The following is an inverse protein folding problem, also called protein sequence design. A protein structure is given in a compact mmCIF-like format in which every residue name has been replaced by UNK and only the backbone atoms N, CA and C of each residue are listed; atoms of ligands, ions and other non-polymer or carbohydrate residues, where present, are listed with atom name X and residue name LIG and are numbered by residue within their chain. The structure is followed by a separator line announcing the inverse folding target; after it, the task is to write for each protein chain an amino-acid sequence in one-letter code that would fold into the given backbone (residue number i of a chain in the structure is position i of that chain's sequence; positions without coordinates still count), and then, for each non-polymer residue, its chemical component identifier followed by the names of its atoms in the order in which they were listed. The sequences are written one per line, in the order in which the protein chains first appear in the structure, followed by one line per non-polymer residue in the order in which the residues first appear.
data_IF_579352916053
#
_entry.id   IF_579352916053
#
_cell.length_a   1.000
_cell.length_b   1.000
_cell.length_c   1.000
_cell.angle_alpha   90.00
_cell.angle_beta   90.00
_cell.angle_gamma   90.00
#
_symmetry.space_group_name_H-M   'P 1'
#
loop_
_entity.id
_entity.type
_entity.pdbx_description
1 polymer ?
#
# COMPACT_ATOMS: atom_id res chain seq x y z
N UNK A 1 -20.83 -2.99 -27.59
CA UNK A 1 -19.66 -2.90 -26.58
C UNK A 1 -19.79 -1.44 -25.91
N UNK A 2 -19.97 -0.36 -26.53
CA UNK A 2 -19.88 0.68 -25.77
C UNK A 2 -20.90 0.47 -24.51
N UNK A 3 -22.41 0.05 -24.57
CA UNK A 3 -23.06 0.23 -23.83
C UNK A 3 -23.13 -1.04 -22.43
N UNK A 4 -21.94 -1.76 -22.60
CA UNK A 4 -21.69 -2.83 -21.57
C UNK A 4 -20.70 -2.52 -20.82
N UNK A 5 -19.94 -1.89 -21.67
CA UNK A 5 -18.42 -1.07 -21.06
C UNK A 5 -19.33 0.48 -19.94
N UNK A 6 -19.99 1.39 -20.38
CA UNK A 6 -20.85 2.21 -19.58
C UNK A 6 -21.28 1.46 -18.24
N UNK A 7 -22.44 0.42 -18.08
CA UNK A 7 -23.46 -0.28 -17.89
C UNK A 7 -21.98 -0.69 -16.36
N UNK A 8 -20.73 -1.55 -16.52
CA UNK A 8 -19.82 -2.31 -15.56
C UNK A 8 -19.13 -1.15 -15.01
N UNK A 9 -18.65 0.06 -15.81
CA UNK A 9 -18.25 1.20 -15.38
C UNK A 9 -19.39 1.94 -14.36
N UNK A 10 -20.46 2.18 -14.56
CA UNK A 10 -21.20 2.12 -13.63
C UNK A 10 -21.27 1.67 -12.58
N UNK A 11 -21.54 0.01 -12.41
CA UNK A 11 -21.96 -0.71 -10.93
C UNK A 11 -20.40 -0.58 -10.40
N UNK A 12 -19.10 -0.48 -11.04
CA UNK A 12 -17.94 -0.39 -9.96
C UNK A 12 -18.13 1.11 -9.35
N UNK A 13 -18.16 2.31 -10.11
CA UNK A 13 -18.31 3.05 -9.55
C UNK A 13 -19.65 2.97 -8.62
N UNK A 14 -20.52 2.88 -8.15
CA UNK A 14 -21.99 2.79 -7.09
C UNK A 14 -20.99 1.92 -6.14
N UNK A 15 -20.61 0.69 -6.04
CA UNK A 15 -19.77 -0.02 -5.38
C UNK A 15 -18.69 0.84 -4.72
N UNK A 16 -17.68 1.30 -5.55
CA UNK A 16 -16.93 1.70 -4.95
C UNK A 16 -17.31 3.11 -4.37
N UNK A 17 -17.96 4.07 -4.63
CA UNK A 17 -19.03 5.20 -4.08
C UNK A 17 -19.64 4.50 -2.67
N UNK A 18 -20.03 3.78 -2.51
CA UNK A 18 -21.28 3.30 -1.43
C UNK A 18 -19.39 3.04 -0.12
N UNK A 19 -18.66 2.29 -1.13
CA UNK A 19 -17.75 1.53 0.40
C UNK A 19 -16.76 3.02 1.01
N UNK A 20 -17.05 4.19 -0.38
CA UNK A 20 -16.10 5.33 0.35
C UNK A 20 -17.04 6.17 1.31
N UNK A 21 -18.58 6.07 1.26
CA UNK A 21 -19.37 6.91 1.58
C UNK A 21 -19.73 5.99 2.92
N UNK A 22 -19.34 4.60 3.19
CA UNK A 22 -19.50 3.95 4.19
C UNK A 22 -18.45 4.78 4.87
N UNK A 23 -16.83 4.40 4.60
CA UNK A 23 -15.81 4.49 5.01
C UNK A 23 -15.60 6.57 6.02
N UNK A 24 -16.25 7.21 5.03
CA UNK A 24 -16.56 8.59 5.54
C UNK A 24 -16.97 8.54 6.35
N UNK A 25 -18.42 7.94 6.40
CA UNK A 25 -19.62 8.30 7.46
C UNK A 25 -18.67 7.32 8.87
N UNK A 26 -18.13 6.70 8.91
CA UNK A 26 -16.96 5.83 10.27
C UNK A 26 -15.94 7.48 10.35
N UNK A 27 -15.19 7.51 9.85
CA UNK A 27 -14.20 8.56 9.46
C UNK A 27 -14.52 9.51 10.45
N UNK A 28 -13.94 9.58 11.83
CA UNK A 28 -14.02 10.98 12.73
C UNK A 28 -13.25 12.21 11.82
N UNK A 29 -12.96 12.06 11.22
CA UNK A 29 -12.75 13.54 10.51
C UNK A 29 -13.43 13.74 9.15
N UNK A 30 -14.54 14.81 9.41
CA UNK A 30 -15.24 15.16 7.93
C UNK A 30 -14.87 16.53 7.26
N UNK A 31 -13.59 16.76 6.50
CA UNK A 31 -13.25 18.01 5.72
C UNK A 31 -13.75 17.98 4.15
N UNK A 32 -14.29 19.05 4.04
CA UNK A 32 -15.04 19.06 2.77
C UNK A 32 -13.76 18.88 1.25
N UNK A 33 -12.48 19.58 1.68
CA UNK A 33 -11.06 18.90 1.06
C UNK A 33 -11.10 17.28 0.49
N UNK A 34 -11.23 16.89 1.50
CA UNK A 34 -11.22 15.20 1.75
C UNK A 34 -11.95 14.64 0.38
N UNK A 35 -13.51 15.12 0.91
CA UNK A 35 -14.83 14.51 -0.29
C UNK A 35 -14.19 14.69 -1.67
N UNK A 36 -13.51 15.72 -2.03
CA UNK A 36 -13.27 16.02 -3.81
C UNK A 36 -12.13 14.75 -4.10
N UNK A 37 -10.86 14.87 -3.12
CA UNK A 37 -9.92 14.07 -3.17
C UNK A 37 -10.78 12.43 -3.24
N UNK A 38 -11.31 11.99 -2.46
CA UNK A 38 -12.05 10.68 -2.71
C UNK A 38 -12.76 10.70 -3.85
N UNK A 39 -13.61 11.46 -4.21
CA UNK A 39 -14.17 12.15 -5.34
C UNK A 39 -13.25 11.17 -6.63
N UNK A 40 -12.67 12.44 -6.94
CA UNK A 40 -11.13 11.81 -7.80
C UNK A 40 -10.86 10.39 -7.87
N UNK A 41 -10.70 10.12 -6.37
CA UNK A 41 -9.75 8.63 -6.80
C UNK A 41 -11.12 7.51 -6.22
N UNK A 42 -12.17 7.93 -6.48
CA UNK A 42 -13.26 6.60 -7.02
C UNK A 42 -13.65 6.67 -8.93
N UNK A 43 -13.80 8.32 -8.89
CA UNK A 43 -13.68 8.25 -10.61
C UNK A 43 -12.65 7.42 -11.25
N UNK A 44 -11.24 7.47 -10.91
CA UNK A 44 -10.48 7.70 -11.25
C UNK A 44 -10.17 5.47 -11.03
N UNK A 45 -10.80 5.04 -9.80
CA UNK A 45 -10.60 3.64 -9.49
C UNK A 45 -11.60 2.99 -10.39
N UNK A 46 -12.90 3.68 -10.41
CA UNK A 46 -14.14 2.84 -11.28
C UNK A 46 -13.71 2.90 -12.87
N UNK A 47 -12.71 3.94 -13.64
CA UNK A 47 -12.55 3.88 -15.02
C UNK A 47 -11.40 2.86 -15.38
N UNK A 48 -10.07 3.10 -14.18
CA UNK A 48 -9.26 1.86 -14.54
C UNK A 48 -9.73 0.59 -14.45
N UNK A 49 -10.49 0.39 -13.29
CA UNK A 49 -11.19 -1.51 -13.06
C UNK A 49 -12.65 -1.45 -14.16
N UNK A 50 -13.28 -0.48 -14.59
CA UNK A 50 -14.41 -1.05 -15.34
C UNK A 50 -14.21 -0.90 -16.95
N UNK A 51 -12.85 -0.17 -17.50
CA UNK A 51 -12.46 -0.37 -18.43
C UNK A 51 -12.24 -1.94 -18.88
N UNK A 52 -11.23 -2.05 -18.62
CA UNK A 52 -10.66 -3.99 -18.50
C UNK A 52 -11.41 -5.04 -18.58
N UNK A 53 -12.50 -4.52 -17.28
CA UNK A 53 -14.16 -5.58 -17.14
C UNK A 53 -14.48 -5.74 -18.21
N UNK A 54 -14.66 -4.48 -19.18
CA UNK A 54 -15.56 -4.46 -20.15
C UNK A 54 -15.01 -4.90 -21.55
N UNK A 55 -13.68 -5.19 -21.84
CA UNK A 55 -13.09 -5.97 -22.60
C UNK A 55 -13.07 -7.48 -22.21
N UNK A 56 -13.22 -7.70 -21.47
CA UNK A 56 -12.99 -8.94 -20.48
C UNK A 56 -13.89 -10.31 -21.70
N UNK A 57 -14.89 -9.66 -21.56
CA UNK A 57 -16.05 -11.06 -22.16
C UNK A 57 -15.91 -10.92 -23.67
N UNK A 58 -14.95 -10.34 -24.15
CA UNK A 58 -14.82 -9.98 -25.80
C UNK A 58 -13.06 -10.90 -26.25
N UNK A 59 -12.05 -10.89 -25.36
CA UNK A 59 -10.54 -11.02 -25.47
C UNK A 59 -11.08 -12.37 -25.23
N UNK A 60 -12.03 -13.24 -24.79
CA UNK A 60 -12.06 -15.05 -24.46
C UNK A 60 -13.63 -15.77 -24.62
N UNK A 61 -13.91 -15.86 -26.16
CA UNK A 61 -14.99 -16.38 -26.20
C UNK A 61 -15.07 -17.76 -26.23
N UNK A 62 -13.24 -18.21 -26.27
CA UNK A 62 -12.91 -19.76 -26.98
C UNK A 62 -12.47 -20.27 -25.39
N UNK A 63 -12.50 -19.68 -24.05
CA UNK A 63 -11.75 -20.59 -23.45
C UNK A 63 -13.18 -20.55 -21.87
N UNK A 64 -13.91 -21.82 -22.07
CA UNK A 64 -14.92 -22.31 -21.90
C UNK A 64 -15.45 -23.51 -21.24
N UNK A 65 -14.55 -23.93 -19.69
CA UNK A 65 -15.47 -24.32 -18.84
C UNK A 65 -15.85 -23.09 -18.32
N UNK A 66 -16.83 -23.09 -17.64
CA UNK A 66 -17.26 -21.66 -17.28
C UNK A 66 -16.68 -21.14 -15.64
N UNK A 67 -16.08 -22.54 -15.09
CA UNK A 67 -15.66 -22.47 -13.86
C UNK A 67 -13.69 -21.53 -14.10
N UNK A 68 -13.18 -22.33 -15.38
CA UNK A 68 -11.83 -21.54 -15.47
C UNK A 68 -12.30 -20.23 -16.02
N UNK A 69 -12.86 -19.37 -16.59
CA UNK A 69 -13.24 -18.48 -16.75
C UNK A 69 -13.26 -17.46 -15.51
N UNK A 70 -14.67 -17.87 -14.91
CA UNK A 70 -14.76 -16.49 -13.66
C UNK A 70 -13.00 -16.59 -13.05
N UNK A 71 -12.21 -17.87 -12.45
CA UNK A 71 -11.38 -17.63 -12.20
C UNK A 71 -10.66 -16.65 -12.90
N UNK A 72 -10.23 -16.83 -14.03
CA UNK A 72 -9.12 -15.85 -14.54
C UNK A 72 -9.98 -14.27 -14.63
N UNK A 73 -11.07 -13.94 -14.54
CA UNK A 73 -11.61 -12.72 -14.41
C UNK A 73 -11.11 -12.52 -12.78
N UNK A 74 -11.59 -12.72 -11.73
CA UNK A 74 -11.56 -12.59 -10.61
C UNK A 74 -9.44 -12.58 -10.38
N UNK A 75 -9.07 -12.87 -10.93
CA UNK A 75 -7.31 -12.78 -10.58
C UNK A 75 -7.58 -11.37 -11.27
N UNK A 76 -7.72 -11.46 -12.53
CA UNK A 76 -7.72 -10.00 -13.10
C UNK A 76 -8.30 -9.07 -12.55
N UNK A 77 -9.07 -8.73 -12.46
CA UNK A 77 -10.16 -7.77 -11.32
C UNK A 77 -9.18 -7.66 -9.86
N UNK A 78 -8.71 -8.74 -9.40
CA UNK A 78 -7.99 -8.59 -7.69
C UNK A 78 -7.07 -7.87 -7.84
N UNK A 79 -6.29 -8.21 -9.09
CA UNK A 79 -4.51 -7.48 -9.51
C UNK A 79 -5.26 -5.99 -9.91
N UNK A 80 -6.16 -5.95 -10.40
CA UNK A 80 -6.13 -4.55 -10.77
C UNK A 80 -6.34 -3.53 -9.94
N UNK A 81 -7.15 -3.99 -8.73
CA UNK A 81 -7.59 -3.47 -7.03
C UNK A 81 -6.32 -2.92 -6.61
N UNK A 82 -5.69 -3.93 -6.36
CA UNK A 82 -4.22 -3.98 -5.56
C UNK A 82 -3.47 -3.09 -6.57
N UNK A 83 -3.20 -3.13 -7.64
CA UNK A 83 -2.25 -2.10 -8.59
C UNK A 83 -3.20 -0.46 -8.35
N UNK A 84 -4.60 -0.39 -8.07
CA UNK A 84 -4.79 0.57 -7.53
C UNK A 84 -4.04 1.58 -6.48
N UNK A 85 -4.04 0.71 -5.58
CA UNK A 85 -2.75 1.11 -4.54
C UNK A 85 -1.44 1.38 -4.59
N UNK A 86 -1.20 0.26 -5.24
CA UNK A 86 0.45 0.55 -5.78
C UNK A 86 1.21 1.30 -6.87
N UNK A 87 0.29 1.59 -7.28
CA UNK A 87 0.30 2.16 -8.59
C UNK A 87 -0.31 3.91 -8.82
N UNK A 88 -1.69 4.21 -8.89
CA UNK A 88 -2.04 5.32 -8.64
C UNK A 88 -2.44 6.09 -7.60
N UNK A 89 -2.25 5.18 -6.63
CA UNK A 89 -2.31 6.60 -5.20
C UNK A 89 -0.52 7.42 -5.45
N UNK A 90 0.42 6.08 -5.40
CA UNK A 90 1.94 7.18 -5.41
C UNK A 90 1.71 8.56 -6.98
N UNK A 91 1.02 8.02 -8.19
CA UNK A 91 1.29 8.68 -9.29
C UNK A 91 0.32 10.08 -8.70
N UNK A 92 -0.43 10.08 -8.13
CA UNK A 92 -1.33 11.16 -8.06
C UNK A 92 -0.02 12.37 -6.99
N UNK A 93 0.75 11.88 -6.67
CA UNK A 93 2.16 12.93 -6.15
C UNK A 93 2.83 13.35 -7.40
N UNK A 94 3.44 12.63 -8.00
CA UNK A 94 4.00 13.25 -9.30
C UNK A 94 3.35 14.50 -10.37
N UNK A 95 1.87 14.11 -10.41
CA UNK A 95 1.39 14.64 -11.51
C UNK A 95 0.54 15.65 -10.35
N UNK A 96 1.21 16.28 -9.33
CA UNK A 96 0.74 17.68 -9.07
C UNK A 96 1.80 18.70 -7.89
N UNK A 97 2.34 19.02 -9.15
CA UNK A 97 4.04 19.36 -8.76
C UNK A 97 4.37 20.85 -8.01
N UNK A 98 2.85 21.77 -7.86
CA UNK A 98 2.98 22.95 -7.66
C UNK A 98 3.00 22.54 -5.89
N UNK A 99 2.68 21.62 -5.37
CA UNK A 99 2.55 21.41 -4.12
C UNK A 99 4.04 20.49 -3.33
N UNK A 100 4.27 20.31 -4.10
CA UNK A 100 5.92 19.87 -3.87
C UNK A 100 7.28 21.08 -4.35
N UNK A 101 8.17 20.78 -3.37
CA UNK A 101 9.23 21.37 -3.64
C UNK A 101 10.57 20.52 -3.55
N UNK A 102 11.59 20.77 -4.57
CA UNK A 102 12.64 19.78 -4.60
C UNK A 102 13.38 20.30 -4.21
N UNK A 103 14.60 19.43 -3.98
CA UNK A 103 15.79 19.54 -2.97
C UNK A 103 17.04 19.11 -3.87
N UNK A 104 17.93 19.95 -4.96
CA UNK A 104 18.63 19.55 -5.90
C UNK A 104 19.96 19.19 -5.06
N UNK A 105 20.48 20.01 -3.63
CA UNK A 105 21.03 19.58 -3.25
C UNK A 105 21.39 17.80 -2.37
N UNK A 106 20.42 18.10 -1.58
CA UNK A 106 20.45 16.72 -1.18
C UNK A 106 20.29 15.47 -2.09
N UNK A 107 19.67 15.91 -3.53
CA UNK A 107 19.62 14.92 -4.49
C UNK A 107 20.93 15.11 -5.49
N UNK A 108 21.76 15.75 -5.31
CA UNK A 108 22.87 15.62 -5.86
C UNK A 108 24.45 14.73 -5.08
N UNK A 109 24.03 15.14 -3.32
CA UNK A 109 24.50 14.33 -2.60
C UNK A 109 24.07 12.79 -2.63
N UNK A 110 23.12 12.63 -2.30
CA UNK A 110 22.96 10.67 -2.50
C UNK A 110 23.21 10.35 -3.70
N UNK A 111 22.95 11.16 -5.25
CA UNK A 111 23.48 10.67 -6.18
C UNK A 111 24.55 10.19 -6.69
N UNK A 112 25.59 11.26 -5.59
CA UNK A 112 27.14 11.09 -5.31
C UNK A 112 27.43 9.50 -5.17
N UNK A 113 26.64 9.07 -3.83
CA UNK A 113 26.70 7.98 -3.33
C UNK A 113 26.16 6.68 -3.68
N UNK A 114 25.92 6.58 -5.06
CA UNK A 114 24.86 6.05 -6.35
C UNK A 114 23.50 5.48 -6.09
N UNK A 115 23.30 6.40 -5.63
CA UNK A 115 21.62 6.56 -5.25
C UNK A 115 20.33 7.63 -6.52
N UNK A 116 20.52 7.59 -7.10
CA UNK A 116 19.88 8.77 -8.06
C UNK A 116 18.61 8.87 -7.76
N UNK A 117 17.96 9.46 -6.61
CA UNK A 117 16.32 9.15 -6.37
C UNK A 117 16.81 10.71 -6.70
N UNK A 118 14.98 11.30 -6.74
CA UNK A 118 14.58 12.54 -6.50
C UNK A 118 13.77 12.60 -5.60
N UNK A 119 13.95 14.07 -4.30
CA UNK A 119 13.76 14.07 -3.17
C UNK A 119 12.78 15.36 -3.33
N UNK A 120 11.49 15.38 -2.90
CA UNK A 120 10.68 16.28 -3.06
C UNK A 120 10.13 16.56 -1.24
N UNK A 121 9.80 17.64 -1.11
CA UNK A 121 9.20 17.92 0.13
C UNK A 121 7.71 18.34 0.33
N UNK A 122 6.54 18.07 1.21
CA UNK A 122 5.17 18.61 0.68
C UNK A 122 4.62 19.15 2.34
N UNK A 123 3.53 20.24 2.18
CA UNK A 123 3.05 20.24 3.46
C UNK A 123 1.64 19.01 3.74
N UNK A 124 1.36 18.43 2.71
CA UNK A 124 -0.02 17.22 2.30
C UNK A 124 -0.23 16.48 2.93
N UNK A 125 1.29 16.48 4.05
CA UNK A 125 1.41 14.98 4.44
C UNK A 125 1.40 15.75 6.28
N UNK A 126 -0.09 15.96 6.16
CA UNK A 126 -0.69 16.04 7.72
C UNK A 126 -0.52 14.63 8.99
N UNK A 127 -0.04 14.79 9.78
CA UNK A 127 0.13 13.70 10.98
C UNK A 127 1.19 13.31 10.90
N UNK A 128 2.21 13.13 11.67
CA UNK A 128 2.89 12.62 12.53
C UNK A 128 2.78 11.04 12.16
N UNK A 129 3.34 10.45 11.17
CA UNK A 129 3.91 9.16 10.42
C UNK A 129 3.69 9.14 9.41
N UNK A 130 4.26 8.52 8.45
CA UNK A 130 4.51 8.26 6.79
C UNK A 130 5.52 9.30 6.28
N UNK A 131 6.76 8.54 6.46
CA UNK A 131 7.39 8.90 5.05
C UNK A 131 7.42 7.98 4.23
N UNK A 132 7.31 8.87 3.27
CA UNK A 132 6.96 9.04 1.57
C UNK A 132 6.73 7.46 1.54
N UNK A 133 6.35 7.67 0.15
CA UNK A 133 5.57 6.03 -0.84
C UNK A 133 6.53 6.39 -1.86
N UNK A 134 7.58 5.34 -2.04
CA UNK A 134 8.12 5.23 -2.94
C UNK A 134 7.37 4.80 -4.48
N UNK A 135 7.25 5.65 -5.29
CA UNK A 135 6.42 4.92 -6.54
C UNK A 135 7.46 4.06 -7.15
N UNK A 136 7.05 2.78 -7.23
CA UNK A 136 7.96 1.82 -7.16
C UNK A 136 8.38 1.94 -8.99
N UNK A 137 7.95 2.59 -9.97
CA UNK A 137 8.30 2.77 -11.18
C UNK A 137 9.39 4.28 -11.54
N UNK A 138 9.47 5.21 -10.36
CA UNK A 138 10.10 6.19 -10.29
C UNK A 138 11.04 6.25 -8.93
N UNK A 139 12.28 6.60 -8.89
CA UNK A 139 13.04 6.53 -7.99
C UNK A 139 12.61 8.00 -7.75
N UNK A 140 11.87 8.07 -6.95
CA UNK A 140 10.88 9.66 -5.86
C UNK A 140 10.89 9.14 -4.98
N UNK A 141 11.52 10.18 -3.91
CA UNK A 141 11.59 10.48 -2.23
C UNK A 141 10.39 11.61 -1.97
N UNK A 142 9.50 11.19 -1.21
CA UNK A 142 8.46 12.26 -1.02
C UNK A 142 8.06 12.51 0.83
N UNK A 143 8.92 14.05 0.96
CA UNK A 143 8.73 13.52 2.84
C UNK A 143 8.01 14.85 2.88
N UNK A 144 7.46 14.97 4.27
CA UNK A 144 6.46 16.30 5.31
C UNK A 144 7.74 17.17 5.59
N UNK A 145 6.96 18.48 5.19
CA UNK A 145 8.01 19.42 5.60
C UNK A 145 8.35 19.59 7.23
N UNK A 146 7.09 18.85 7.89
CA UNK A 146 7.53 19.06 9.26
C UNK A 146 8.64 18.00 9.53
N UNK A 147 8.67 16.99 9.05
CA UNK A 147 9.96 16.31 9.27
C UNK A 147 11.22 16.29 9.11
N UNK A 148 11.32 17.35 8.17
CA UNK A 148 12.90 18.20 7.46
C UNK A 148 12.85 19.67 8.57
N UNK A 149 11.91 20.06 9.20
CA UNK A 149 11.84 20.97 10.44
C UNK A 149 12.38 20.32 11.63
N UNK A 150 11.93 19.18 12.18
CA UNK A 150 11.82 18.53 13.27
C UNK A 150 13.47 17.39 13.43
N UNK A 151 13.56 16.75 12.46
CA UNK A 151 15.08 15.82 11.86
C UNK A 151 16.22 16.95 11.90
N UNK A 152 17.15 16.46 12.61
CA UNK A 152 18.44 16.81 12.24
C UNK A 152 19.09 16.63 10.87
N UNK A 153 19.76 17.04 10.20
CA UNK A 153 20.22 16.46 8.98
C UNK A 153 20.69 14.91 9.05
N UNK A 154 21.81 14.59 10.27
CA UNK A 154 21.83 13.03 10.16
C UNK A 154 20.50 12.12 9.93
N UNK A 155 19.38 12.44 10.90
CA UNK A 155 18.50 11.86 11.36
C UNK A 155 17.32 11.78 10.00
N UNK A 156 17.36 13.11 8.58
CA UNK A 156 16.62 13.40 7.84
C UNK A 156 17.62 12.07 6.97
N UNK A 157 18.76 12.57 6.85
CA UNK A 157 19.40 11.29 5.76
C UNK A 157 19.15 10.32 6.17
N UNK A 158 18.99 9.47 7.49
CA UNK A 158 18.97 8.04 7.60
C UNK A 158 17.45 7.55 7.25
N UNK A 159 16.71 8.65 7.29
CA UNK A 159 15.20 8.11 7.02
C UNK A 159 14.67 8.30 5.43
N UNK A 160 15.59 8.83 4.82
CA UNK A 160 16.08 9.01 2.93
C UNK A 160 16.38 7.24 2.89
N UNK A 161 17.73 6.89 3.37
CA UNK A 161 18.57 5.68 3.09
C UNK A 161 17.69 4.74 3.46
N UNK A 162 16.81 4.50 4.70
CA UNK A 162 15.51 3.48 4.76
C UNK A 162 14.69 3.18 3.79
N UNK A 163 14.20 4.96 3.17
CA UNK A 163 13.23 4.75 2.07
C UNK A 163 13.94 4.07 0.95
N UNK A 164 15.48 4.19 0.32
CA UNK A 164 16.28 3.81 -0.23
C UNK A 164 15.91 2.56 -0.40
N UNK A 165 16.45 2.16 0.96
CA UNK A 165 16.25 0.73 1.74
C UNK A 165 14.83 -0.36 0.83
N UNK A 166 13.45 0.21 1.04
CA UNK A 166 12.55 -0.18 0.87
C UNK A 166 12.44 -0.37 -1.23
N UNK A 167 12.88 0.51 -1.87
CA UNK A 167 12.74 0.57 -3.15
C UNK A 167 14.16 -0.74 -3.41
N UNK A 168 15.03 0.04 -3.35
CA UNK A 168 16.46 -1.72 -3.17
C UNK A 168 16.33 -2.81 -3.54
N UNK A 169 15.26 -3.25 -1.78
CA UNK A 169 14.64 -4.35 -1.71
C UNK A 169 13.66 -4.47 -2.46
N UNK A 170 12.83 -4.02 -2.99
CA UNK A 170 11.73 -4.20 -4.20
C UNK A 170 10.39 -4.44 -3.43
N UNK A 171 10.22 -3.96 -1.99
CA UNK A 171 9.19 -4.03 -0.91
C UNK A 171 7.69 -4.08 -1.40
N UNK A 172 7.86 -3.25 -2.19
CA UNK A 172 6.03 -2.75 -2.96
C UNK A 172 5.93 -4.05 -3.54
N UNK A 173 6.79 -4.12 -4.42
CA UNK A 173 6.64 -5.31 -5.81
C UNK A 173 6.34 -6.80 -4.84
N UNK A 174 7.09 -6.91 -3.57
CA UNK A 174 6.98 -8.37 -3.45
C UNK A 174 5.85 -8.30 -2.53
N UNK A 175 5.30 -7.06 -1.67
CA UNK A 175 3.55 -7.49 -1.36
C UNK A 175 2.99 -7.09 -2.38
N UNK A 176 3.07 -6.57 -3.44
CA UNK A 176 1.91 -6.81 -4.70
C UNK A 176 1.65 -8.40 -5.20
N UNK A 177 2.95 -9.23 -5.20
CA UNK A 177 3.05 -10.31 -5.30
C UNK A 177 2.29 -11.25 -4.51
N UNK A 178 2.98 -10.84 -3.60
CA UNK A 178 2.25 -11.75 -2.92
C UNK A 178 0.63 -11.76 -2.34
N UNK A 179 0.12 -10.17 -2.13
CA UNK A 179 -1.17 -9.87 -2.80
C UNK A 179 -1.76 -10.34 -3.68
N UNK A 180 -1.40 -10.67 -4.99
CA UNK A 180 -1.79 -11.34 -5.98
C UNK A 180 -1.91 -12.99 -5.59
N UNK A 181 -1.12 -13.66 -5.39
CA UNK A 181 -0.71 -14.38 -4.76
C UNK A 181 -2.14 -15.30 -3.88
N UNK A 182 -2.10 -14.65 -2.93
CA UNK A 182 -3.11 -14.72 -1.92
C UNK A 182 -4.64 -14.65 -1.76
N UNK A 183 -4.71 -13.48 -3.21
CA UNK A 183 -6.14 -13.54 -3.64
C UNK A 183 -6.39 -14.26 -4.27
N UNK A 184 -5.59 -15.27 -5.08
CA UNK A 184 -5.74 -16.06 -6.13
C UNK A 184 -6.27 -17.34 -5.21
N UNK A 185 -5.72 -17.96 -4.41
CA UNK A 185 -5.74 -18.71 -3.45
C UNK A 185 -6.99 -18.53 -2.51
N UNK A 186 -7.28 -17.75 -1.89
CA UNK A 186 -8.77 -17.43 -1.36
C UNK A 186 -9.68 -17.41 -2.30
N UNK A 187 -9.75 -16.14 -3.81
CA UNK A 187 -10.97 -17.08 -5.08
C UNK A 187 -10.73 -18.56 -4.88
N UNK A 188 -9.91 -19.26 -5.43
CA UNK A 188 -10.21 -20.67 -5.17
C UNK A 188 -10.65 -21.61 -4.51
N UNK A 189 -10.57 -21.06 -3.21
CA UNK A 189 -11.03 -21.54 -1.65
C UNK A 189 -12.35 -21.16 -1.74
N UNK A 190 -12.34 -20.04 -2.18
CA UNK A 190 -13.98 -19.41 -2.20
C UNK A 190 -14.85 -20.32 -3.01
N UNK A 191 -14.73 -20.29 -4.29
CA UNK A 191 -14.60 -21.09 -5.45
C UNK A 191 -15.35 -22.86 -5.18
N UNK A 192 -14.36 -23.41 -4.61
CA UNK A 192 -13.98 -24.58 -3.47
C UNK A 192 -15.22 -25.35 -2.73
N UNK A 193 -15.72 -24.18 -1.89
CA UNK A 193 -16.71 -24.19 -0.78
C UNK A 193 -17.87 -23.82 -1.11
N UNK A 194 -18.27 -23.14 -2.05
CA UNK A 194 -19.39 -22.74 -2.49
C UNK A 194 -20.19 -24.24 -3.76
N UNK A 195 -19.29 -25.03 -3.56
CA UNK A 195 -19.34 -26.47 -4.30
C UNK A 195 -19.74 -27.23 -3.53
N UNK A 196 -19.62 -26.88 -2.06
CA UNK A 196 -20.32 -27.88 -0.61
C UNK A 196 -21.50 -27.29 -0.78
N UNK A 197 -22.70 -28.51 -0.85
CA UNK A 197 -23.97 -28.95 -0.24
C UNK A 197 -23.99 -29.13 0.99
N UNK A 198 -24.34 -28.36 1.96
CA UNK A 198 -24.99 -28.54 3.43
C UNK A 198 -26.10 -29.36 3.07
N UNK A 199 -26.07 -30.41 4.34
CA UNK A 199 -27.63 -31.33 4.53
C UNK A 199 -28.40 -29.93 5.64
N UNK A 200 -28.13 -29.91 6.02
CA UNK A 200 -28.53 -28.69 7.29
C UNK A 200 -28.52 -26.88 6.53
N UNK A 201 -29.72 -26.77 6.84
CA UNK A 201 -29.61 -24.92 6.23
C UNK A 201 -28.52 -23.92 6.82
N UNK A 202 -28.72 -23.74 8.16
CA UNK A 202 -28.05 -23.31 9.19
C UNK A 202 -26.69 -23.70 9.02
N UNK A 203 -26.23 -24.81 8.30
CA UNK A 203 -24.62 -25.06 8.21
C UNK A 203 -24.40 -23.21 7.01
N UNK A 204 -24.62 -23.58 6.93
CA UNK A 204 -24.46 -22.13 5.49
C UNK A 204 -23.87 -21.10 6.24
N UNK A 205 -24.69 -20.37 6.67
CA UNK A 205 -24.31 -18.82 7.22
C UNK A 205 -23.32 -19.38 8.25
N UNK A 206 -23.41 -20.62 9.09
CA UNK A 206 -21.65 -20.49 9.51
C UNK A 206 -20.55 -20.73 9.21
N UNK A 207 -20.69 -21.94 8.01
CA UNK A 207 -19.31 -21.45 7.18
C UNK A 207 -18.88 -20.74 6.23
N UNK A 208 -19.96 -19.86 5.89
CA UNK A 208 -19.54 -18.54 5.25
C UNK A 208 -19.08 -17.65 6.47
N UNK A 209 -19.38 -17.64 7.69
CA UNK A 209 -18.79 -16.76 8.59
C UNK A 209 -17.23 -17.47 9.02
N UNK A 210 -16.83 -18.36 9.35
CA UNK A 210 -15.70 -19.48 9.60
C UNK A 210 -14.99 -18.91 8.27
N UNK A 211 -15.50 -18.94 7.30
CA UNK A 211 -14.59 -18.74 6.13
C UNK A 211 -13.97 -17.06 5.75
N UNK A 212 -14.74 -16.44 6.00
CA UNK A 212 -14.99 -15.22 6.53
C UNK A 212 -13.58 -14.73 7.61
N UNK A 213 -13.57 -15.21 8.91
CA UNK A 213 -13.16 -15.08 9.35
C UNK A 213 -11.50 -15.63 8.95
N UNK A 214 -11.61 -16.37 8.68
CA UNK A 214 -9.93 -17.29 7.95
C UNK A 214 -9.49 -16.61 7.13
N UNK A 215 -10.47 -15.94 6.41
CA UNK A 215 -9.43 -14.49 4.84
C UNK A 215 -9.52 -13.59 5.43
N UNK A 216 -10.20 -13.08 6.16
CA UNK A 216 -9.67 -11.78 6.84
C UNK A 216 -8.45 -11.79 7.91
N UNK A 217 -7.92 -13.07 9.02
CA UNK A 217 -7.18 -13.51 9.38
C UNK A 217 -6.31 -13.35 8.70
N UNK A 218 -5.93 -14.23 7.60
CA UNK A 218 -5.01 -14.35 6.74
C UNK A 218 -4.66 -13.37 5.94
N UNK A 219 -5.87 -12.34 5.41
CA UNK A 219 -5.41 -11.39 4.16
C UNK A 219 -4.84 -10.21 5.85
N UNK A 220 -4.96 -10.02 7.03
CA UNK A 220 -4.42 -8.90 8.07
C UNK A 220 -3.35 -9.54 8.20
N UNK A 221 -3.29 -11.00 8.67
CA UNK A 221 -1.99 -11.35 9.05
C UNK A 221 -0.90 -11.56 8.54
N UNK A 222 -0.68 -12.26 7.40
CA UNK A 222 0.42 -12.49 6.38
C UNK A 222 1.13 -11.04 5.55
N UNK A 223 0.27 -10.17 5.44
CA UNK A 223 1.22 -9.12 5.18
C UNK A 223 1.39 -8.22 5.65
N UNK A 224 0.94 -8.19 7.59
CA UNK A 224 1.50 -7.68 8.24
C UNK A 224 2.81 -8.36 8.95
N UNK A 225 3.28 -9.85 8.94
CA UNK A 225 4.44 -10.09 8.83
C UNK A 225 5.18 -10.14 7.73
N UNK A 226 5.22 -9.49 6.71
CA UNK A 226 6.26 -9.22 5.34
C UNK A 226 6.48 -7.91 6.06
N UNK A 227 5.24 -7.25 5.97
CA UNK A 227 6.01 -5.63 5.96
C UNK A 227 6.74 -5.40 7.16
N UNK A 228 6.63 -6.36 8.92
CA UNK A 228 7.74 -6.25 9.58
C UNK A 228 8.87 -6.26 9.17
N UNK A 229 9.15 -7.58 8.36
CA UNK A 229 10.56 -8.25 7.47
C UNK A 229 11.11 -6.94 6.85
N UNK A 230 10.21 -6.00 5.83
CA UNK A 230 10.53 -4.97 5.13
C UNK A 230 11.39 -3.87 6.14
N UNK A 231 10.39 -3.68 7.27
CA UNK A 231 10.94 -2.30 8.38
C UNK A 231 12.33 -2.72 8.47
N UNK A 232 12.80 -3.98 9.22
CA UNK A 232 13.73 -4.15 9.46
C UNK A 232 15.19 -4.79 8.52
N UNK A 233 14.64 -4.74 7.11
CA UNK A 233 15.80 -4.71 6.08
C UNK A 233 15.94 -3.56 5.52
N UNK A 234 14.80 -2.42 5.51
CA UNK A 234 15.32 -0.83 5.26
C UNK A 234 15.70 -0.31 6.40
N UNK A 235 15.59 -0.62 7.95
CA UNK A 235 16.38 -0.25 9.12
C UNK A 235 17.80 -0.88 8.96
N UNK A 236 18.20 -1.64 8.69
CA UNK A 236 19.48 -2.44 8.02
C UNK A 236 20.41 -1.64 7.00
N UNK A 237 19.58 -1.61 6.21
CA UNK A 237 20.10 -1.10 5.05
C UNK A 237 20.37 0.57 5.22
N UNK A 238 19.26 1.05 6.14
CA UNK A 238 19.75 2.80 6.56
C UNK A 238 21.31 2.66 7.30
N UNK A 239 21.38 2.10 8.15
CA UNK A 239 22.56 1.58 9.10
C UNK A 239 23.76 1.54 8.37
N UNK A 240 23.60 0.30 7.74
CA UNK A 240 24.83 -0.09 6.97
C UNK A 240 25.17 0.63 5.59
N UNK A 241 24.59 1.71 4.80
CA UNK A 241 24.89 2.62 3.93
C UNK A 241 25.43 3.45 4.41
N UNK A 242 24.68 4.35 5.25
CA UNK A 242 24.97 5.47 6.15
C UNK A 242 24.98 5.44 7.61
N UNK A 243 24.37 5.58 8.30
CA UNK A 243 25.09 5.51 9.85
C UNK A 243 24.02 4.92 10.87
N UNK A 244 24.21 3.94 11.45
CA UNK A 244 23.76 3.02 12.52
C UNK A 244 22.89 4.30 13.50
N UNK A 245 23.65 5.13 13.98
CA UNK A 245 23.66 6.04 15.10
C UNK A 245 22.81 7.12 14.43
N UNK A 246 22.88 7.30 13.24
CA UNK A 246 21.41 8.51 12.92
C UNK A 246 20.30 7.70 12.93
N UNK A 247 20.34 6.06 11.95
CA UNK A 247 19.11 5.89 11.69
C UNK A 247 18.46 5.60 13.56
N UNK A 248 19.22 5.38 14.78
CA UNK A 248 18.56 4.78 16.18
C UNK A 248 18.14 6.06 16.61
N UNK A 249 18.73 7.44 15.73
CA UNK A 249 18.86 8.99 16.54
C UNK A 249 17.19 8.84 16.02
N UNK A 250 16.80 8.72 14.31
CA UNK A 250 15.71 8.77 13.49
C UNK A 250 14.89 8.30 14.11
N UNK A 251 14.64 7.04 14.28
CA UNK A 251 14.07 6.09 15.17
C UNK A 251 13.05 6.75 16.35
N UNK A 252 14.10 6.99 17.21
CA UNK A 252 14.07 7.71 18.15
C UNK A 252 12.94 8.56 18.05
N UNK A 253 13.37 10.09 17.74
CA UNK A 253 12.92 11.36 17.61
C UNK A 253 11.45 11.03 16.51
N UNK A 254 11.08 10.41 15.58
CA UNK A 254 10.16 9.57 15.18
C UNK A 254 9.36 9.85 15.81
N UNK A 255 9.38 8.64 16.80
CA UNK A 255 8.92 8.29 18.26
C UNK A 255 8.36 9.26 18.86
N UNK A 256 8.89 10.19 19.39
CA UNK A 256 8.82 11.52 19.98
C UNK A 256 7.63 12.36 19.73
N UNK A 257 7.87 12.65 18.01
CA UNK A 257 7.03 13.30 16.87
C UNK A 257 5.63 12.70 17.08
N UNK A 258 5.92 11.84 17.06
CA UNK A 258 4.25 10.95 16.94
C UNK A 258 3.44 10.36 17.80
N UNK A 259 3.93 11.05 19.25
CA UNK A 259 3.40 10.39 20.25
C UNK A 259 3.18 9.22 20.74
N UNK A 260 4.87 8.45 20.44
CA UNK A 260 4.60 7.07 20.69
C UNK A 260 3.77 6.36 19.73
N UNK A 261 3.70 6.76 18.93
CA UNK A 261 3.13 5.30 17.60
C UNK A 261 3.99 4.74 17.41
N UNK A 262 5.30 4.50 17.03
CA UNK A 262 6.48 3.27 16.73
C UNK A 262 6.50 2.41 18.17
N UNK A 263 6.57 3.09 19.27
CA UNK A 263 6.78 2.64 20.65
C UNK A 263 5.72 1.31 20.38
N UNK A 264 4.12 1.94 20.10
CA UNK A 264 3.10 0.84 20.19
C UNK A 264 2.84 -0.11 19.19
N UNK A 265 3.56 0.72 18.15
CA UNK A 265 3.23 -0.66 16.68
C UNK A 265 1.93 -0.66 16.36
N UNK A 266 2.17 -0.69 15.09
CA UNK A 266 0.63 -1.42 14.20
C UNK A 266 0.67 -2.37 13.40
N UNK A 267 -0.09 -2.63 12.37
CA UNK A 267 -0.17 -4.07 11.75
C UNK A 267 1.08 -3.60 10.89
N UNK A 268 1.15 -2.54 10.40
CA UNK A 268 2.37 -2.38 8.98
C UNK A 268 4.07 -2.35 9.87
N UNK A 269 3.85 -1.83 10.70
CA UNK A 269 5.21 -1.38 11.66
C UNK A 269 5.52 -2.10 12.54
N UNK A 270 6.49 -2.71 12.98
CA UNK A 270 6.76 -3.42 14.44
C UNK A 270 7.45 -1.91 15.22
N UNK A 271 6.78 -2.82 16.66
CA UNK A 271 7.49 -1.77 17.54
C UNK A 271 8.69 -1.43 17.82
N UNK A 272 8.80 -0.11 17.85
CA UNK A 272 10.21 0.72 18.81
C UNK A 272 10.95 -0.24 18.84
N UNK A 273 11.29 -1.32 20.02
CA UNK A 273 12.19 -1.63 20.48
C UNK A 273 12.31 -2.94 19.65
N UNK A 274 11.80 -3.66 19.26
CA UNK A 274 12.38 -4.48 18.13
C UNK A 274 12.83 -4.24 16.68
N UNK A 275 12.49 -2.45 16.37
CA UNK A 275 13.48 -2.47 15.43
C UNK A 275 14.71 -2.21 15.82
N UNK A 276 15.39 -1.43 17.01
CA UNK A 276 15.83 -1.11 18.02
C UNK A 276 17.03 -2.37 18.18
N UNK A 277 16.50 -3.33 18.54
CA UNK A 277 16.84 -4.68 18.95
C UNK A 277 17.23 -5.35 17.69
N UNK A 278 16.78 -5.15 16.53
CA UNK A 278 17.31 -5.85 15.05
C UNK A 278 18.46 -5.07 14.67
N UNK A 279 18.28 -3.66 15.09
CA UNK A 279 19.94 -3.06 14.43
C UNK A 279 21.03 -3.16 15.51
N UNK A 280 20.82 -3.37 16.94
CA UNK A 280 21.60 -3.88 17.73
C UNK A 280 22.69 -5.44 17.08
N UNK A 281 21.65 -6.44 16.80
CA UNK A 281 21.91 -7.71 16.79
C UNK A 281 22.96 -8.02 15.49
N UNK A 282 22.72 -6.91 14.46
CA UNK A 282 23.61 -7.17 13.19
C UNK A 282 25.13 -6.73 13.58
N UNK A 283 25.59 -6.68 14.83
CA UNK A 283 26.83 -6.23 15.18
C UNK A 283 28.19 -8.04 15.21
N UNK A 284 27.59 -9.30 15.15
CA UNK A 284 28.39 -10.31 15.06
C UNK A 284 28.03 -10.84 14.01
#
# INVERSE_FOLDING_TARGET
MIKNAIITIGIVFVILGLQHIVLFLISKERKRSQLKEHLISVIGAAIFIGIPLSFLPLLMPKIANNISYLIIIFILLSSIIVSYWFVINPLKYVFRPNKFTRDNLLEEEIQREGCPFKIYFTNMVENNAFATGIIPFYKIIVIGNNLKEELSKEELKAVIYHEIGHHKNKHILKLFVVSVILQTFVFLLFFKINQIHFTHAFMEPIMVGINGAFIGFVFYYVPSKISYQFEYQADNYAANKYSKIATIGALKRLDEISNGVLTKGNATHPKLEKRLQSLEKNES
#
